data_IF_569664163646
#
_entry.id   IF_569664163646
#
_cell.length_a   1.000
_cell.length_b   1.000
_cell.length_c   1.000
_cell.angle_alpha   90.00
_cell.angle_beta   90.00
_cell.angle_gamma   90.00
#
_symmetry.space_group_name_H-M   'P 1'
#
loop_
_entity.id
_entity.type
_entity.pdbx_description
1 polymer ?
#
# COMPACT_ATOMS: atom_id res chain seq x y z
N UNK A 1 1.32 -28.36 15.49
CA UNK A 1 1.34 -28.59 13.54
C UNK A 1 1.82 -27.26 12.88
N UNK A 2 2.93 -27.87 11.66
CA UNK A 2 3.81 -26.84 11.19
C UNK A 2 2.34 -25.90 10.53
N UNK A 3 3.10 -24.56 10.87
CA UNK A 3 2.04 -23.43 10.23
C UNK A 3 2.44 -23.74 8.33
N UNK A 4 1.52 -23.69 7.69
CA UNK A 4 1.36 -23.55 5.81
C UNK A 4 2.55 -22.11 5.76
N UNK A 5 3.63 -21.81 4.78
CA UNK A 5 4.56 -20.89 5.17
C UNK A 5 3.61 -20.16 3.87
N UNK A 6 3.19 -18.81 4.18
CA UNK A 6 2.54 -17.52 3.45
C UNK A 6 3.21 -17.28 2.16
N UNK A 7 2.66 -16.52 1.46
CA UNK A 7 3.15 -16.28 0.79
C UNK A 7 2.60 -14.70 0.04
N UNK A 8 3.58 -13.87 0.42
CA UNK A 8 3.26 -12.36 0.51
C UNK A 8 3.84 -11.60 -0.47
N UNK A 9 2.88 -11.10 -1.03
CA UNK A 9 2.99 -9.77 -2.00
C UNK A 9 2.76 -8.31 -1.30
N UNK A 10 4.17 -8.00 -1.75
CA UNK A 10 3.90 -6.21 -1.02
C UNK A 10 3.88 -5.08 -1.58
N UNK A 11 2.73 -4.57 -1.73
CA UNK A 11 2.58 -3.36 -3.14
C UNK A 11 2.26 -2.06 -2.09
N UNK A 12 3.50 -1.00 -2.81
CA UNK A 12 3.42 0.29 -2.67
C UNK A 12 2.73 1.19 -3.12
N UNK A 13 1.97 2.20 -2.64
CA UNK A 13 1.16 3.33 -3.31
C UNK A 13 1.33 3.82 -4.27
N UNK A 14 0.77 4.82 -5.18
CA UNK A 14 1.01 6.44 -6.22
C UNK A 14 2.84 6.79 -6.36
N UNK A 15 3.26 6.59 -7.12
CA UNK A 15 4.42 7.31 -7.25
C UNK A 15 5.92 6.43 -6.69
N UNK A 16 5.38 5.31 -5.86
CA UNK A 16 6.33 4.60 -4.72
C UNK A 16 6.55 3.49 -5.56
N UNK A 17 7.84 2.42 -5.35
CA UNK A 17 7.87 1.06 -5.56
C UNK A 17 8.92 0.66 -4.27
N UNK A 18 9.28 -0.85 -5.05
CA UNK A 18 10.20 -1.99 -3.92
C UNK A 18 11.01 -0.87 -3.05
N UNK A 19 11.69 -0.03 -3.20
CA UNK A 19 13.16 0.73 -2.56
C UNK A 19 12.31 1.37 -1.61
N UNK A 20 11.41 2.15 -1.64
CA UNK A 20 10.52 2.63 -0.84
C UNK A 20 10.02 2.09 0.13
N UNK A 21 9.98 0.33 0.72
CA UNK A 21 9.91 -0.31 1.96
C UNK A 21 11.26 -0.04 2.56
N UNK A 22 12.36 0.26 2.50
CA UNK A 22 13.29 0.44 3.49
C UNK A 22 13.78 -0.69 4.21
N UNK A 23 14.02 -0.29 5.69
CA UNK A 23 13.71 -0.95 6.95
C UNK A 23 12.50 -2.17 6.86
N UNK A 24 11.77 -1.52 6.63
CA UNK A 24 10.27 -2.76 7.01
C UNK A 24 10.36 -3.85 5.92
N UNK A 25 11.04 -4.27 5.21
CA UNK A 25 10.94 -5.39 4.28
C UNK A 25 12.00 -6.20 5.15
N UNK A 26 13.00 -5.87 5.19
CA UNK A 26 14.21 -6.78 6.11
C UNK A 26 13.64 -7.35 7.58
N UNK A 27 12.54 -6.24 8.43
CA UNK A 27 12.12 -6.53 9.58
C UNK A 27 10.82 -7.29 9.01
N UNK A 28 10.58 -7.11 8.04
CA UNK A 28 9.12 -8.34 7.58
C UNK A 28 9.42 -9.45 7.41
N UNK A 29 10.60 -9.87 6.93
CA UNK A 29 11.13 -10.73 6.57
C UNK A 29 11.96 -11.57 7.37
N UNK A 30 12.30 -10.96 8.59
CA UNK A 30 12.93 -11.21 10.00
C UNK A 30 11.41 -11.60 11.00
N UNK A 31 10.67 -10.90 10.56
CA UNK A 31 9.49 -11.45 11.93
C UNK A 31 8.93 -12.68 11.24
N UNK A 32 8.66 -12.61 9.68
CA UNK A 32 8.29 -13.68 8.94
C UNK A 32 9.26 -14.87 8.76
N UNK A 33 10.11 -15.57 8.99
CA UNK A 33 10.90 -16.34 8.20
C UNK A 33 10.88 -17.34 7.87
N UNK A 34 9.38 -18.02 7.58
CA UNK A 34 8.83 -19.11 7.17
C UNK A 34 8.19 -18.78 5.94
N UNK A 35 7.73 -17.80 5.86
CA UNK A 35 6.99 -16.91 4.29
C UNK A 35 7.81 -16.64 3.58
N UNK A 36 7.35 -17.04 2.03
CA UNK A 36 7.88 -16.36 0.83
C UNK A 36 7.67 -14.80 0.77
N UNK A 37 7.96 -13.81 0.59
CA UNK A 37 8.06 -12.24 0.28
C UNK A 37 8.11 -11.90 -1.00
N UNK A 38 7.29 -11.01 -2.01
CA UNK A 38 7.83 -10.82 -3.09
C UNK A 38 7.38 -8.97 -3.36
N UNK A 39 8.26 -8.58 -3.51
CA UNK A 39 7.74 -7.22 -4.35
C UNK A 39 7.45 -6.95 -5.30
N UNK A 40 6.66 -5.98 -5.99
CA UNK A 40 5.81 -5.74 -7.04
C UNK A 40 5.67 -4.55 -6.92
N UNK A 41 6.26 -3.89 -8.37
CA UNK A 41 6.07 -2.74 -8.38
C UNK A 41 5.66 -2.47 -9.65
N UNK A 42 4.72 -1.33 -9.38
CA UNK A 42 3.86 -0.97 -10.67
C UNK A 42 4.21 -0.33 -11.92
N UNK A 43 3.78 -0.54 -12.98
CA UNK A 43 4.19 0.26 -14.27
C UNK A 43 4.47 1.68 -14.15
N UNK A 44 5.09 1.91 -14.38
CA UNK A 44 6.02 3.22 -14.28
C UNK A 44 6.75 3.43 -12.68
N UNK A 45 7.09 2.49 -12.12
CA UNK A 45 7.45 2.99 -10.96
C UNK A 45 8.78 1.88 -10.78
N UNK A 46 9.79 1.99 -10.29
CA UNK A 46 10.75 1.31 -9.82
C UNK A 46 11.82 0.04 -10.83
N UNK A 47 11.67 -0.99 -10.52
CA UNK A 47 11.93 -1.74 -11.62
C UNK A 47 11.18 -1.98 -12.72
N UNK A 48 9.77 -1.20 -12.89
CA UNK A 48 9.01 -1.07 -14.39
C UNK A 48 9.08 0.77 -14.51
N UNK A 49 9.76 1.12 -14.16
CA UNK A 49 10.30 2.51 -14.76
C UNK A 49 9.97 3.52 -16.00
N UNK A 50 10.49 2.66 -16.93
CA UNK A 50 10.52 2.28 -18.31
C UNK A 50 9.30 2.37 -19.31
N UNK A 51 8.32 1.52 -18.00
CA UNK A 51 7.11 1.49 -18.37
C UNK A 51 6.01 2.69 -18.47
N UNK A 52 4.84 2.54 -19.16
CA UNK A 52 4.02 3.56 -18.88
C UNK A 52 3.19 2.97 -17.94
N UNK A 53 2.40 3.81 -17.40
CA UNK A 53 1.76 3.46 -16.37
C UNK A 53 0.12 3.20 -16.62
N UNK A 54 -0.79 2.18 -16.13
CA UNK A 54 -2.07 2.35 -16.49
C UNK A 54 -2.65 3.22 -16.06
N UNK A 55 -4.36 3.53 -16.59
CA UNK A 55 -4.85 4.80 -16.43
C UNK A 55 -6.04 4.01 -15.76
N UNK A 56 -5.86 2.49 -15.49
CA UNK A 56 -6.92 1.88 -14.39
C UNK A 56 -6.64 1.30 -13.58
N UNK A 57 -7.37 0.63 -12.40
CA UNK A 57 -6.48 -0.06 -11.16
C UNK A 57 -6.73 -1.47 -11.58
N UNK A 58 -7.36 -1.91 -12.36
CA UNK A 58 -7.85 -3.39 -12.89
C UNK A 58 -6.55 -3.75 -13.83
N UNK A 59 -6.21 -2.82 -14.69
CA UNK A 59 -4.85 -3.17 -15.89
C UNK A 59 -4.14 -3.21 -15.13
N UNK A 60 -3.43 -2.80 -13.77
CA UNK A 60 -2.46 -3.32 -13.02
C UNK A 60 -2.69 -4.43 -12.38
N UNK A 61 -3.69 -4.85 -12.25
CA UNK A 61 -3.96 -6.50 -11.21
C UNK A 61 -4.15 -7.45 -12.53
N UNK A 62 -3.77 -7.13 -13.83
CA UNK A 62 -3.35 -8.20 -15.23
C UNK A 62 -1.93 -8.12 -14.78
N UNK A 63 -1.41 -7.09 -14.79
CA UNK A 63 0.21 -6.51 -15.28
C UNK A 63 0.72 -7.83 -14.06
N UNK A 64 0.41 -7.37 -12.45
CA UNK A 64 0.71 -8.02 -11.57
C UNK A 64 0.60 -9.37 -11.30
N UNK A 65 -0.20 -10.00 -11.67
CA UNK A 65 -0.64 -11.53 -11.97
C UNK A 65 0.78 -12.02 -13.08
N UNK A 66 1.11 -11.14 -14.36
CA UNK A 66 1.69 -12.38 -14.88
C UNK A 66 3.14 -12.07 -14.60
N UNK A 67 3.28 -11.56 -13.57
CA UNK A 67 4.57 -11.18 -13.19
C UNK A 67 5.31 -12.07 -11.76
N UNK A 68 3.79 -12.30 -10.85
CA UNK A 68 4.26 -12.22 -9.91
C UNK A 68 4.99 -14.26 -10.00
N UNK A 69 6.13 -14.13 -9.45
CA UNK A 69 6.78 -15.42 -9.32
C UNK A 69 5.83 -16.33 -8.03
N UNK A 70 5.49 -15.43 -6.91
CA UNK A 70 4.86 -16.46 -5.66
C UNK A 70 3.11 -16.95 -6.42
N UNK A 71 2.32 -16.18 -7.07
CA UNK A 71 1.13 -16.61 -7.57
C UNK A 71 1.07 -18.22 -8.37
N UNK A 72 2.40 -18.39 -8.91
CA UNK A 72 2.68 -19.77 -9.59
C UNK A 72 2.45 -20.51 -8.38
N UNK A 73 2.87 -20.50 -7.50
CA UNK A 73 3.01 -21.10 -6.19
C UNK A 73 1.84 -21.80 -6.05
N UNK A 74 0.79 -20.82 -5.55
CA UNK A 74 -1.00 -20.83 -5.60
C UNK A 74 -0.89 -19.28 -4.46
N UNK A 75 -2.20 -19.61 -4.03
CA UNK A 75 -2.68 -18.13 -3.24
C UNK A 75 -1.28 -17.46 -2.74
N UNK A 76 -1.81 -16.63 -2.65
CA UNK A 76 -1.50 -14.96 -2.30
C UNK A 76 -1.99 -14.36 -1.15
N UNK A 77 -1.05 -13.77 -0.01
CA UNK A 77 -1.31 -12.55 0.74
C UNK A 77 -0.79 -11.34 0.29
N UNK A 78 -1.65 -10.33 0.56
CA UNK A 78 -1.20 -9.11 0.25
C UNK A 78 -1.54 -8.03 1.45
N UNK A 79 0.17 -7.45 1.54
CA UNK A 79 -0.33 -6.09 1.94
C UNK A 79 0.28 -4.92 1.47
N UNK A 80 -0.15 -4.07 1.26
CA UNK A 80 -0.96 -3.15 0.24
C UNK A 80 -1.05 -1.41 1.15
N UNK A 81 -0.15 -0.75 0.58
CA UNK A 81 0.07 0.46 0.75
C UNK A 81 -1.00 1.62 -0.20
N UNK A 82 -1.97 2.29 0.35
CA UNK A 82 -2.61 3.54 -0.47
C UNK A 82 -3.39 3.04 -1.95
N UNK A 83 -2.69 3.22 -2.93
CA UNK A 83 -3.17 2.85 -4.31
C UNK A 83 -3.05 1.39 -3.94
N UNK A 84 -1.75 0.74 -3.69
CA UNK A 84 -1.47 -0.42 -3.67
C UNK A 84 -2.61 -1.19 -3.08
N UNK A 85 -3.06 -0.63 -2.27
CA UNK A 85 -4.18 -1.70 -1.46
C UNK A 85 -5.59 -1.27 -2.39
N UNK A 86 -5.85 -0.49 -3.33
CA UNK A 86 -6.76 -0.44 -4.28
C UNK A 86 -6.39 -1.56 -5.47
N UNK A 87 -5.06 -1.69 -5.67
CA UNK A 87 -5.10 -3.20 -6.89
C UNK A 87 -5.32 -4.14 -6.04
N UNK A 88 -4.78 -4.44 -4.51
CA UNK A 88 -5.06 -5.47 -3.79
C UNK A 88 -6.49 -5.67 -3.83
N UNK A 89 -7.12 -5.04 -3.63
CA UNK A 89 -9.00 -5.32 -3.81
C UNK A 89 -9.65 -5.54 -4.93
N UNK A 90 -8.98 -5.08 -5.86
CA UNK A 90 -9.33 -5.01 -7.19
C UNK A 90 -8.50 -6.57 -7.63
N UNK A 91 -7.33 -7.33 -7.04
CA UNK A 91 -7.12 -8.28 -7.63
C UNK A 91 -7.81 -9.14 -6.62
N UNK A 92 -8.82 -9.25 -5.34
CA UNK A 92 -8.90 -10.27 -5.11
C UNK A 92 -10.47 -9.95 -5.54
N UNK A 93 -11.47 -9.04 -5.39
CA UNK A 93 -12.32 -8.93 -6.69
C UNK A 93 -12.91 -9.57 -7.48
N UNK A 94 -11.29 -9.76 -8.30
CA UNK A 94 -11.60 -10.18 -9.99
C UNK A 94 -11.23 -11.56 -9.57
N UNK A 95 -10.29 -12.26 -8.88
CA UNK A 95 -9.96 -13.29 -8.40
C UNK A 95 -9.83 -13.91 -7.44
N UNK A 96 -11.06 -13.87 -6.53
CA UNK A 96 -11.24 -14.94 -5.25
C UNK A 96 -10.07 -15.88 -4.81
N UNK A 97 -10.48 -16.48 -5.68
CA UNK A 97 -9.47 -17.95 -5.59
C UNK A 97 -7.57 -17.53 -5.29
N UNK A 98 -7.24 -16.76 -5.81
CA UNK A 98 -6.03 -16.10 -5.41
C UNK A 98 -4.78 -15.60 -4.72
N UNK A 99 -6.52 -14.82 -4.21
CA UNK A 99 -6.16 -14.23 -2.31
C UNK A 99 -6.38 -14.85 -0.92
N UNK A 100 -5.00 -14.99 -0.40
CA UNK A 100 -5.86 -15.67 0.93
C UNK A 100 -6.41 -14.45 2.02
N UNK A 101 -5.89 -13.78 1.89
CA UNK A 101 -5.66 -12.44 3.07
C UNK A 101 -5.31 -10.87 2.77
N UNK A 102 -5.98 -9.91 2.87
CA UNK A 102 -5.53 -8.75 2.64
C UNK A 102 -5.26 -7.92 4.02
N UNK A 103 -4.38 -7.30 4.15
CA UNK A 103 -3.35 -6.05 4.62
C UNK A 103 -3.64 -5.04 4.27
N UNK A 104 -4.39 -3.52 4.00
CA UNK A 104 -4.78 -2.78 3.66
C UNK A 104 -4.61 -1.16 4.40
N UNK A 105 -3.53 -0.52 4.35
CA UNK A 105 -2.89 0.27 4.99
C UNK A 105 -3.30 1.83 4.01
N UNK A 106 -4.29 2.84 4.97
CA UNK A 106 -4.22 4.05 4.40
C UNK A 106 -4.83 4.12 3.41
N UNK A 107 -5.76 3.41 2.91
CA UNK A 107 -6.12 3.30 1.74
C UNK A 107 -7.59 4.31 1.76
N UNK A 108 -8.33 4.49 0.44
CA UNK A 108 -9.85 5.52 0.13
C UNK A 108 -10.45 4.79 -1.10
N UNK A 109 -11.89 5.35 -1.45
CA UNK A 109 -12.62 4.89 -2.08
C UNK A 109 -12.93 6.26 -2.59
N UNK A 110 -13.96 6.15 -4.31
CA UNK A 110 -14.23 7.22 -4.50
C UNK A 110 -15.66 7.29 -4.26
N UNK A 111 -16.20 6.22 -3.94
CA UNK A 111 -17.89 6.49 -3.17
C UNK A 111 -18.04 6.62 -1.92
N UNK A 112 -17.06 6.46 -1.53
CA UNK A 112 -17.47 6.23 -0.19
C UNK A 112 -16.60 7.60 0.77
N UNK A 113 -15.69 8.62 0.48
CA UNK A 113 -15.10 9.80 0.20
C UNK A 113 -14.93 10.72 -0.49
N UNK A 114 -15.04 11.90 0.09
CA UNK A 114 -14.82 12.99 -1.08
C UNK A 114 -13.18 12.98 -1.38
N UNK A 115 -13.47 14.17 -2.54
CA UNK A 115 -12.03 14.14 -3.62
C UNK A 115 -11.25 14.68 -2.34
N UNK A 116 -11.54 15.64 -2.01
CA UNK A 116 -10.48 16.48 -0.63
C UNK A 116 -10.32 15.94 0.93
N UNK A 117 -10.97 14.60 1.04
CA UNK A 117 -10.40 13.93 1.75
C UNK A 117 -9.57 12.91 1.35
N UNK A 118 -9.20 12.50 0.01
CA UNK A 118 -8.79 11.36 -0.61
C UNK A 118 -7.46 12.12 -0.92
N UNK A 119 -7.46 13.28 -1.16
CA UNK A 119 -6.42 14.22 -1.24
C UNK A 119 -6.33 15.46 -0.36
N UNK A 120 -5.70 15.43 0.72
CA UNK A 120 -5.88 16.70 1.46
C UNK A 120 -5.60 18.02 0.91
N UNK A 121 -6.19 19.32 0.84
CA UNK A 121 -6.01 20.57 0.49
C UNK A 121 -4.64 20.62 0.67
N UNK A 122 -4.16 20.69 1.66
CA UNK A 122 -3.02 20.76 2.13
C UNK A 122 -2.03 20.73 1.54
N UNK A 123 -2.16 19.55 0.55
CA UNK A 123 -0.88 18.42 -0.24
C UNK A 123 -1.15 19.23 -1.61
N UNK A 124 -2.15 19.78 -2.08
CA UNK A 124 -2.51 20.35 -3.68
C UNK A 124 -1.10 21.81 -3.84
N UNK A 125 -0.61 22.56 -3.17
CA UNK A 125 0.26 23.66 -3.45
C UNK A 125 1.43 22.59 -3.56
N UNK A 126 2.43 21.77 -2.85
CA UNK A 126 3.48 20.63 -2.45
C UNK A 126 3.63 20.18 -3.97
N UNK A 127 2.10 19.38 -4.06
CA UNK A 127 2.07 18.49 -6.04
C UNK A 127 2.56 19.90 -7.00
N UNK A 128 1.75 20.66 -7.06
CA UNK A 128 2.12 21.63 -8.31
C UNK A 128 3.68 22.13 -7.98
N UNK A 129 4.60 22.32 -6.80
CA UNK A 129 5.90 22.78 -6.59
C UNK A 129 6.56 21.60 -7.36
N UNK A 130 5.67 20.12 -6.96
CA UNK A 130 6.71 18.82 -8.08
C UNK A 130 7.10 18.97 -9.12
N UNK A 131 5.47 19.07 -9.81
CA UNK A 131 5.32 19.40 -11.04
C UNK A 131 6.40 20.56 -12.28
N UNK A 132 6.69 21.77 -11.21
CA UNK A 132 7.42 22.78 -11.52
C UNK A 132 8.93 22.38 -11.70
N UNK A 133 9.34 21.54 -10.48
CA UNK A 133 10.60 21.37 -9.80
C UNK A 133 10.89 19.73 -10.55
N UNK A 134 10.72 19.41 -12.06
CA UNK A 134 11.21 18.04 -12.06
C UNK A 134 12.40 17.50 -12.57
N UNK A 135 13.26 18.26 -12.04
CA UNK A 135 14.69 17.55 -12.21
C UNK A 135 15.18 17.74 -10.88
N UNK A 136 14.94 17.93 -9.66
CA UNK A 136 15.41 17.83 -8.27
C UNK A 136 14.71 16.63 -7.33
N UNK A 137 15.35 15.48 -8.02
CA UNK A 137 15.18 14.34 -7.15
C UNK A 137 15.24 14.69 -5.60
N UNK A 138 15.85 15.49 -4.93
CA UNK A 138 16.49 15.51 -3.28
C UNK A 138 14.98 15.81 -3.11
N UNK A 139 14.64 17.40 -3.64
CA UNK A 139 13.89 18.25 -3.46
C UNK A 139 11.82 17.60 -3.31
N UNK A 140 12.09 16.17 -4.56
CA UNK A 140 11.06 15.76 -4.78
C UNK A 140 10.90 14.75 -3.38
N UNK A 141 11.90 14.08 -2.76
CA UNK A 141 11.55 12.92 -2.05
C UNK A 141 11.78 13.59 -0.71
N UNK A 142 12.30 14.83 -0.69
CA UNK A 142 11.78 15.83 1.00
C UNK A 142 10.34 16.07 0.83
N UNK A 143 10.17 16.83 -0.01
CA UNK A 143 8.66 17.30 -0.26
C UNK A 143 7.13 16.03 0.03
N UNK A 144 7.91 14.60 -0.81
CA UNK A 144 6.62 13.42 -1.06
C UNK A 144 6.98 12.66 0.92
N UNK A 145 8.24 12.66 1.62
CA UNK A 145 8.14 12.76 2.79
C UNK A 145 7.58 13.60 3.79
N UNK A 146 7.67 14.74 3.86
CA UNK A 146 7.02 15.94 4.60
C UNK A 146 5.64 15.52 4.44
N UNK A 147 4.87 15.37 3.01
CA UNK A 147 3.62 14.73 2.61
C UNK A 147 3.10 13.47 3.45
N UNK A 148 3.53 12.40 3.41
CA UNK A 148 3.28 11.27 3.92
C UNK A 148 4.15 10.69 5.46
N UNK A 149 5.03 11.27 6.10
CA UNK A 149 5.87 10.86 7.47
C UNK A 149 5.78 11.97 8.00
N UNK A 150 5.57 13.20 7.29
CA UNK A 150 5.45 14.22 8.50
C UNK A 150 6.70 14.49 9.11
N UNK A 151 7.23 14.87 10.29
CA UNK A 151 8.51 15.52 11.03
C UNK A 151 8.99 14.57 10.92
N UNK A 152 9.70 13.49 10.40
CA UNK A 152 10.60 11.89 10.63
C UNK A 152 12.22 12.61 11.27
N UNK A 153 12.65 11.83 12.53
CA UNK A 153 13.78 11.79 12.62
C UNK A 153 14.50 11.74 11.58
N UNK A 154 15.59 12.18 11.22
CA UNK A 154 16.54 12.16 9.53
C UNK A 154 15.93 12.34 8.76
N UNK A 155 14.89 12.58 8.30
CA UNK A 155 13.91 12.88 6.87
C UNK A 155 14.91 13.05 5.90
N UNK A 156 15.74 14.04 6.35
CA UNK A 156 16.66 14.56 4.80
C UNK A 156 18.32 13.27 4.40
N UNK A 157 18.21 12.27 5.24
CA UNK A 157 19.13 11.30 5.10
C UNK A 157 18.10 10.42 4.44
N UNK A 158 17.23 10.23 5.06
CA UNK A 158 16.02 9.37 4.42
C UNK A 158 15.50 9.76 2.43
N UNK A 159 15.68 11.24 2.79
CA UNK A 159 15.03 11.77 1.43
C UNK A 159 16.55 11.39 0.56
N UNK A 160 17.60 11.70 0.93
CA UNK A 160 19.16 11.52 0.31
C UNK A 160 18.82 10.08 -0.31
N UNK A 161 18.89 8.96 0.45
CA UNK A 161 18.55 7.76 -0.46
C UNK A 161 17.99 7.86 -1.12
N UNK A 162 16.51 7.82 -0.80
CA UNK A 162 15.47 7.46 -1.73
C UNK A 162 15.27 8.90 -2.70
N UNK A 163 16.02 9.57 -2.86
CA UNK A 163 16.56 10.70 -4.47
C UNK A 163 17.44 9.88 -5.51
N UNK A 164 18.10 8.92 -5.12
CA UNK A 164 18.94 7.51 -5.47
C UNK A 164 18.20 6.88 -6.25
N UNK A 165 17.41 6.69 -6.12
CA UNK A 165 16.16 5.43 -6.75
C UNK A 165 15.41 6.07 -7.96
N UNK A 166 15.09 5.13 -9.08
CA UNK A 166 14.39 5.09 -9.90
C UNK A 166 12.99 6.29 -9.50
N UNK A 167 13.16 7.28 -10.38
CA UNK A 167 11.95 8.24 -9.89
C UNK A 167 10.41 8.33 -10.89
N UNK A 168 9.55 7.97 -10.84
CA UNK A 168 8.04 8.10 -11.15
C UNK A 168 8.17 9.17 -11.66
N UNK A 169 7.84 8.92 -13.29
CA UNK A 169 7.65 10.02 -14.47
C UNK A 169 6.66 10.66 -13.74
N UNK A 170 6.61 12.41 -14.61
CA UNK A 170 4.91 13.15 -13.85
C UNK A 170 4.13 12.55 -14.84
N UNK A 171 4.34 12.43 -15.97
CA UNK A 171 3.17 11.68 -16.87
C UNK A 171 2.49 10.41 -16.26
N UNK A 172 3.53 9.10 -15.63
CA UNK A 172 3.09 8.10 -14.89
C UNK A 172 2.71 8.47 -13.81
N UNK A 173 3.03 9.88 -13.00
CA UNK A 173 2.18 9.92 -11.78
C UNK A 173 0.70 10.49 -11.82
N UNK A 174 0.57 11.08 -13.10
CA UNK A 174 -0.88 11.32 -12.76
C UNK A 174 -1.54 10.86 -13.79
N UNK A 175 -1.26 9.71 -14.50
CA UNK A 175 -2.05 8.34 -14.93
C UNK A 175 -2.27 7.70 -13.94
N UNK A 176 -1.18 7.44 -12.56
CA UNK A 176 -1.30 6.38 -11.15
C UNK A 176 -2.85 7.42 -10.75
N UNK A 177 -2.29 8.83 -10.55
CA UNK A 177 -3.16 9.82 -9.98
C UNK A 177 -4.78 9.74 -10.06
N UNK A 178 -4.47 9.44 -11.49
CA UNK A 178 -6.39 9.24 -12.32
C UNK A 178 -6.96 7.89 -12.03
N UNK A 179 -6.07 7.23 -12.40
CA UNK A 179 -6.57 6.00 -12.23
C UNK A 179 -7.13 5.50 -10.50
N UNK A 180 -6.20 5.80 -9.34
CA UNK A 180 -6.85 5.92 -8.37
C UNK A 180 -7.95 7.11 -7.56
N UNK A 181 -8.19 7.72 -8.61
CA UNK A 181 -9.24 8.79 -8.37
C UNK A 181 -10.69 8.54 -8.51
N UNK A 182 -10.52 7.38 -9.98
CA UNK A 182 -11.85 6.97 -10.08
C UNK A 182 -12.23 5.50 -9.91
N UNK A 183 -11.27 4.89 -8.93
CA UNK A 183 -11.36 3.57 -8.58
C UNK A 183 -12.60 3.31 -7.39
N UNK A 184 -13.16 2.67 -7.40
CA UNK A 184 -14.13 2.48 -6.61
C UNK A 184 -14.48 0.98 -5.69
N UNK A 185 -14.07 0.53 -4.76
CA UNK A 185 -14.23 -0.95 -3.89
C UNK A 185 -15.77 -1.40 -4.38
N UNK A 186 -15.54 -2.80 -4.32
CA UNK A 186 -17.06 -3.22 -4.67
C UNK A 186 -17.92 -3.31 -3.21
N UNK A 187 -18.78 -3.93 -3.77
CA UNK A 187 -20.08 -3.18 -2.90
C UNK A 187 -20.10 -4.30 -1.09
N UNK A 188 -19.73 -5.07 -1.46
CA UNK A 188 -19.13 -6.45 -0.52
C UNK A 188 -17.78 -6.42 -0.46
N UNK A 189 -17.28 -7.05 0.99
CA UNK A 189 -15.97 -7.71 1.27
C UNK A 189 -15.71 -8.75 -0.35
N UNK A 190 -14.45 -8.28 -0.99
CA UNK A 190 -14.35 -9.62 -1.84
C UNK A 190 -13.86 -11.16 -1.39
N UNK A 191 -13.14 -10.98 -0.58
CA UNK A 191 -12.65 -12.16 0.41
C UNK A 191 -12.86 -11.91 2.04
N UNK A 192 -13.30 -13.45 2.70
CA UNK A 192 -13.47 -13.23 4.08
C UNK A 192 -12.81 -12.82 5.03
N UNK A 193 -10.83 -12.61 4.36
CA UNK A 193 -10.29 -12.11 5.43
C UNK A 193 -8.99 -10.75 4.66
N UNK A 194 -9.27 -9.86 5.43
CA UNK A 194 -9.27 -8.35 5.30
C UNK A 194 -8.74 -7.76 6.58
N UNK A 195 -8.00 -6.96 6.56
CA UNK A 195 -7.38 -6.44 7.81
C UNK A 195 -7.21 -4.67 7.42
N UNK A 196 -7.86 -3.91 7.95
CA UNK A 196 -7.67 -2.50 7.64
C UNK A 196 -6.71 -2.15 8.76
N UNK A 197 -5.36 -1.28 8.00
CA UNK A 197 -4.61 -0.55 9.16
C UNK A 197 -5.19 1.29 8.55
N UNK A 198 -4.64 1.96 9.83
CA UNK A 198 -4.97 3.42 9.75
C UNK A 198 -4.19 4.21 10.95
N UNK A 199 -3.30 5.18 9.97
CA UNK A 199 -2.77 6.17 10.46
C UNK A 199 -3.83 7.27 11.03
N UNK A 200 -4.40 7.84 12.26
CA UNK A 200 -5.26 8.97 12.71
C UNK A 200 -4.03 10.15 12.23
N UNK A 201 -2.76 10.22 12.41
CA UNK A 201 -2.34 11.69 11.74
C UNK A 201 -2.03 11.69 10.37
N UNK A 202 -2.56 11.11 9.52
CA UNK A 202 -2.38 10.75 8.21
C UNK A 202 -2.51 12.37 7.48
N UNK A 203 -1.58 12.56 7.56
CA UNK A 203 -1.50 14.16 6.39
C UNK A 203 -1.96 14.15 4.79
N UNK A 204 -2.04 13.08 4.27
CA UNK A 204 -1.85 12.62 3.22
C UNK A 204 -3.38 12.83 2.48
N UNK A 205 -3.92 11.57 3.23
CA UNK A 205 -5.56 11.16 3.19
C UNK A 205 -6.18 11.00 4.02
N UNK A 206 -7.04 11.56 4.51
CA UNK A 206 -8.44 11.73 6.10
C UNK A 206 -8.88 10.20 5.91
N UNK A 207 -8.46 10.04 7.30
CA UNK A 207 -8.37 8.74 8.20
C UNK A 207 -9.49 7.93 7.85
N UNK A 208 -10.67 8.81 8.49
CA UNK A 208 -12.16 8.63 7.78
C UNK A 208 -12.06 7.71 6.77
N UNK A 209 -11.12 7.77 5.50
CA UNK A 209 -11.75 7.07 4.28
C UNK A 209 -11.38 5.52 4.06
N UNK A 210 -10.33 5.26 5.20
CA UNK A 210 -9.65 3.70 5.64
C UNK A 210 -11.21 3.61 6.31
N UNK A 211 -11.62 4.18 7.69
CA UNK A 211 -12.49 3.97 8.63
C UNK A 211 -13.94 3.61 8.08
N UNK A 212 -14.20 4.50 6.88
CA UNK A 212 -15.62 4.09 6.57
C UNK A 212 -15.94 2.65 5.64
N UNK A 213 -14.62 2.34 4.64
CA UNK A 213 -14.21 1.29 4.30
C UNK A 213 -14.48 0.32 5.54
N UNK A 214 -13.66 -0.09 6.57
CA UNK A 214 -13.70 -0.98 7.07
C UNK A 214 -15.22 -1.52 8.34
N UNK A 215 -15.89 -0.29 7.99
CA UNK A 215 -17.56 0.24 8.61
C UNK A 215 -18.17 -0.78 7.50
N UNK A 216 -18.09 -0.54 6.41
CA UNK A 216 -18.85 -0.98 5.48
C UNK A 216 -18.73 -2.29 5.11
N UNK A 217 -17.54 -2.97 4.89
CA UNK A 217 -17.64 -4.47 5.25
C UNK A 217 -17.73 -5.17 6.45
N UNK A 218 -17.72 -4.32 7.38
CA UNK A 218 -17.62 -4.81 8.80
C UNK A 218 -16.55 -5.87 9.41
N UNK A 219 -15.37 -5.74 8.64
CA UNK A 219 -13.65 -5.71 8.40
C UNK A 219 -12.56 -4.98 9.41
N UNK A 220 -12.09 -5.84 10.59
CA UNK A 220 -10.87 -5.72 11.56
C UNK A 220 -10.52 -4.35 11.26
N UNK A 221 -10.41 -3.26 11.92
CA UNK A 221 -9.82 -2.35 11.67
C UNK A 221 -8.44 -1.82 13.07
N UNK A 222 -7.72 -1.58 12.98
CA UNK A 222 -6.95 -1.46 13.66
C UNK A 222 -6.16 0.08 13.57
N UNK A 223 -6.21 1.16 14.39
CA UNK A 223 -5.51 2.50 14.31
C UNK A 223 -4.45 2.85 14.64
N UNK A 224 -3.42 3.44 14.33
CA UNK A 224 -1.83 4.27 14.74
C UNK A 224 -2.81 5.45 15.26
N UNK A 225 -2.19 5.59 16.41
CA UNK A 225 -3.14 6.88 17.20
C UNK A 225 -2.51 8.45 16.78
N UNK A 226 -0.95 8.47 16.17
CA UNK A 226 -0.14 9.49 16.07
C UNK A 226 0.37 9.43 14.40
N UNK A 227 1.08 8.43 14.19
CA UNK A 227 1.68 8.05 12.64
C UNK A 227 0.79 8.98 11.59
N UNK A 228 1.83 9.46 10.64
CA UNK A 228 1.28 9.92 9.28
C UNK A 228 1.03 8.51 8.22
N UNK A 229 0.85 9.27 6.90
CA UNK A 229 0.64 8.31 6.04
C UNK A 229 1.39 7.04 5.92
N UNK A 230 2.72 6.97 5.78
CA UNK A 230 3.50 6.15 5.88
C UNK A 230 3.80 5.23 6.55
N UNK A 231 2.55 4.49 7.28
CA UNK A 231 3.03 3.59 8.40
C UNK A 231 4.20 2.81 8.62
N UNK A 232 4.30 1.96 7.59
CA UNK A 232 5.46 1.47 7.20
C UNK A 232 6.82 2.05 7.54
N UNK A 233 6.87 3.08 7.14
CA UNK A 233 8.41 3.85 7.38
C UNK A 233 8.47 4.14 8.97
N UNK A 234 7.29 4.82 9.40
CA UNK A 234 7.36 5.61 10.40
C UNK A 234 7.18 4.35 12.00
N UNK A 235 6.52 3.32 11.26
CA UNK A 235 6.77 2.47 12.85
C UNK A 235 6.20 1.08 11.93
N UNK A 236 7.60 0.28 11.74
CA UNK A 236 7.79 -0.95 10.87
C UNK A 236 7.01 -1.78 11.80
N UNK A 237 7.34 -1.84 12.88
CA UNK A 237 7.35 -2.85 14.06
C UNK A 237 5.83 -3.13 14.48
N UNK A 238 4.77 -1.47 14.68
CA UNK A 238 3.57 -1.47 14.65
C UNK A 238 2.74 -2.64 13.60
N UNK A 239 3.11 -2.02 12.48
CA UNK A 239 2.04 -2.75 11.46
C UNK A 239 2.75 -4.54 11.35
N UNK A 240 4.07 -4.80 11.62
CA UNK A 240 4.26 -6.16 11.78
C UNK A 240 3.58 -6.75 12.71
N UNK A 241 3.59 -5.85 14.14
CA UNK A 241 2.78 -6.94 14.94
C UNK A 241 0.96 -6.64 15.15
N UNK A 242 0.51 -6.10 14.01
CA UNK A 242 -0.71 -6.12 13.35
C UNK A 242 -0.72 -7.11 12.72
N UNK A 243 -0.19 -7.34 11.19
CA UNK A 243 0.27 -8.46 10.93
C UNK A 243 0.20 -9.94 11.44
N UNK A 244 0.81 -9.70 12.05
CA UNK A 244 1.04 -11.07 13.35
C UNK A 244 -0.16 -11.71 14.29
N UNK A 245 -0.62 -10.19 14.38
CA UNK A 245 -2.03 -10.65 15.37
C UNK A 245 -3.16 -11.14 14.58
N UNK A 246 -3.58 -10.57 13.27
CA UNK A 246 -4.32 -10.51 11.97
C UNK A 246 -4.05 -12.61 11.79
N UNK A 247 -2.77 -12.38 10.91
CA UNK A 247 -2.53 -13.94 11.05
C UNK A 247 -2.61 -14.71 11.63
N UNK A 248 -1.75 -14.99 13.08
CA UNK A 248 -2.17 -16.01 14.25
C UNK A 248 -3.60 -15.92 14.58
N UNK A 249 -4.30 -14.99 14.90
CA UNK A 249 -6.01 -15.49 14.73
C UNK A 249 -6.60 -16.41 13.60
N UNK A 250 -6.14 -16.45 12.33
CA UNK A 250 -6.58 -17.59 11.56
C UNK A 250 -6.29 -19.34 11.70
N UNK A 251 -4.87 -19.09 12.83
CA UNK A 251 -4.77 -20.44 13.26
C UNK A 251 -5.65 -21.51 13.85
N UNK A 252 -6.06 -20.05 15.11
CA UNK A 252 -7.11 -20.93 16.16
C UNK A 252 -8.40 -21.11 15.15
N UNK A 253 -8.95 -20.47 14.28
CA UNK A 253 -9.95 -20.72 13.50
C UNK A 253 -10.41 -21.49 12.65
N UNK A 254 -9.23 -22.25 12.38
CA UNK A 254 -9.70 -23.33 11.44
C UNK A 254 -9.08 -24.70 12.14
N UNK A 255 -8.74 -24.56 13.38
CA UNK A 255 -8.45 -25.74 14.94
C UNK A 255 -9.99 -26.13 15.04
N UNK A 256 -10.50 -25.21 15.12
CA UNK A 256 -11.83 -25.34 15.85
C UNK A 256 -13.11 -25.37 14.75
N UNK A 257 -13.11 -25.67 13.53
CA UNK A 257 -13.10 -26.13 12.38
C UNK A 257 -13.31 -27.53 11.62
N UNK A 258 -11.98 -28.19 11.98
CA UNK A 258 -11.40 -29.34 12.03
C UNK A 258 -11.98 -30.63 13.13
#
# INVERSE_FOLDING_TARGET
MSVKPRRWILLRGLGRHAGHWGEFLARFKKAFPNDDVETLDLAGNGTEADRTSFRTIEENVADLRARSKLLKKGPVSILAVSMGAMVAVAWADQHPGETRELVLINTSDSRESYFFERLRPRNYLPILKLFKQRGDLMFRERTLLQMTAGELPHLERIAEKQSELPATTPENFLRQLWASSRYSFPKSQPIRRIQFLVADGDSLVHPNCTKRLAVKWNAPLAAHPRADHDLTLIDPDWVIGRVRHFTGKSEIQNETNS
#
